data_IF_315779977164
#
_entry.id   IF_315779977164
#
_cell.length_a   1.000
_cell.length_b   1.000
_cell.length_c   1.000
_cell.angle_alpha   90.00
_cell.angle_beta   90.00
_cell.angle_gamma   90.00
#
_symmetry.space_group_name_H-M   'P 1'
#
loop_
_entity.id
_entity.type
_entity.pdbx_description
1 polymer ?
#
# COMPACT_ATOMS: atom_id res chain seq x y z
N UNK A 1 23.87 34.01 -14.10
CA UNK A 1 22.99 33.32 -13.61
C UNK A 1 23.36 31.41 -13.90
N UNK A 2 23.09 30.98 -12.47
CA UNK A 2 22.89 29.53 -11.99
C UNK A 2 21.89 29.06 -12.83
N UNK A 3 22.27 28.16 -13.51
CA UNK A 3 21.08 27.57 -14.00
C UNK A 3 21.24 26.27 -13.21
N UNK A 4 19.69 26.63 -12.63
CA UNK A 4 18.96 25.92 -11.70
C UNK A 4 18.45 25.04 -12.36
N UNK A 5 19.30 23.82 -12.72
CA UNK A 5 18.71 22.53 -13.59
C UNK A 5 17.43 21.64 -12.58
N UNK A 6 16.49 22.20 -13.13
CA UNK A 6 15.22 21.55 -12.24
C UNK A 6 15.06 19.93 -12.67
N UNK A 7 15.84 18.97 -12.10
CA UNK A 7 15.51 18.07 -12.34
C UNK A 7 13.93 17.40 -11.97
N UNK A 8 13.36 17.65 -13.49
CA UNK A 8 11.96 17.25 -13.06
C UNK A 8 12.12 15.69 -12.62
N UNK A 9 11.92 15.30 -11.90
CA UNK A 9 11.92 14.06 -10.91
C UNK A 9 10.57 13.24 -11.63
N UNK A 10 10.79 12.57 -12.31
CA UNK A 10 9.24 11.69 -13.11
C UNK A 10 8.46 11.48 -12.00
N UNK A 11 7.21 11.48 -12.53
CA UNK A 11 5.98 11.37 -10.61
C UNK A 11 6.26 9.60 -10.56
N UNK A 12 7.15 9.03 -11.82
CA UNK A 12 7.18 7.09 -11.68
C UNK A 12 8.35 6.85 -10.52
N UNK A 13 9.40 8.31 -10.78
CA UNK A 13 10.71 8.22 -9.90
C UNK A 13 10.26 8.68 -8.02
N UNK A 14 9.35 9.56 -8.28
CA UNK A 14 8.86 9.84 -7.08
C UNK A 14 7.96 8.40 -6.66
N UNK A 15 7.45 8.14 -7.16
CA UNK A 15 6.67 6.95 -6.45
C UNK A 15 7.65 6.15 -5.72
N UNK A 16 8.74 5.47 -6.61
CA UNK A 16 9.66 4.36 -6.33
C UNK A 16 10.57 4.81 -5.07
N UNK A 17 10.80 6.06 -5.35
CA UNK A 17 11.31 6.94 -3.85
C UNK A 17 10.78 6.80 -2.96
N UNK A 18 8.97 6.98 -2.96
CA UNK A 18 8.08 6.45 -1.92
C UNK A 18 8.34 5.59 -1.24
N UNK A 19 8.27 4.26 -2.16
CA UNK A 19 8.24 2.94 -2.02
C UNK A 19 8.97 2.46 -1.23
N UNK A 20 10.70 2.90 -1.68
CA UNK A 20 11.86 2.34 -0.99
C UNK A 20 11.96 3.01 0.17
N UNK A 21 11.56 4.42 0.47
CA UNK A 21 11.57 4.80 1.82
C UNK A 21 10.36 4.03 2.71
N UNK A 22 9.15 3.79 2.21
CA UNK A 22 7.93 3.25 2.87
C UNK A 22 8.07 1.60 3.35
N UNK A 23 7.63 1.85 4.90
CA UNK A 23 8.32 0.92 5.59
C UNK A 23 7.40 -0.26 5.04
N UNK A 24 8.62 -1.39 5.27
CA UNK A 24 8.33 -3.25 4.92
C UNK A 24 6.90 -3.23 5.46
N UNK A 25 6.25 -3.13 6.31
CA UNK A 25 4.87 -2.98 6.64
C UNK A 25 3.62 -2.16 5.56
N UNK A 26 3.75 -1.51 4.89
CA UNK A 26 2.66 -0.90 4.27
C UNK A 26 3.04 -1.30 2.87
N UNK A 27 4.01 -1.86 2.27
CA UNK A 27 4.68 -2.80 0.99
C UNK A 27 4.15 -3.86 1.25
N UNK A 28 4.01 -4.56 2.27
CA UNK A 28 3.13 -6.16 2.65
C UNK A 28 1.75 -5.94 2.75
N UNK A 29 0.94 -4.47 3.59
CA UNK A 29 -0.18 -3.95 3.20
C UNK A 29 -0.83 -4.20 1.36
N UNK A 30 0.12 -3.17 0.99
CA UNK A 30 -0.11 -3.08 -0.48
C UNK A 30 -0.18 -4.27 -1.43
N UNK A 31 0.24 -5.19 -1.05
CA UNK A 31 0.35 -6.45 -2.00
C UNK A 31 -0.74 -7.40 -1.73
N UNK A 32 -1.08 -7.56 -0.28
CA UNK A 32 -2.15 -8.32 0.31
C UNK A 32 -3.41 -7.44 -0.16
N UNK A 33 -3.41 -6.05 -0.11
CA UNK A 33 -4.88 -5.35 -0.60
C UNK A 33 -5.13 -5.78 -1.97
N UNK A 34 -3.85 -5.84 -2.86
CA UNK A 34 -3.94 -6.00 -4.46
C UNK A 34 -4.70 -7.62 -4.55
N UNK A 35 -4.02 -8.23 -3.73
CA UNK A 35 -4.63 -9.74 -3.74
C UNK A 35 -5.83 -10.25 -3.87
N UNK A 36 -6.71 -9.18 -2.41
CA UNK A 36 -8.21 -8.76 -2.20
C UNK A 36 -9.01 -8.48 -3.23
N UNK A 37 -8.07 -7.45 -3.65
CA UNK A 37 -9.35 -6.85 -4.51
C UNK A 37 -9.04 -7.21 -6.28
N UNK A 38 -8.10 -7.93 -6.19
CA UNK A 38 -8.41 -9.19 -7.46
C UNK A 38 -9.33 -10.10 -7.19
N UNK A 39 -9.36 -10.69 -5.89
CA UNK A 39 -10.05 -11.76 -5.70
C UNK A 39 -11.71 -11.30 -5.96
N UNK A 40 -11.82 -9.99 -5.55
CA UNK A 40 -13.14 -9.53 -5.63
C UNK A 40 -13.42 -9.39 -7.16
N UNK A 41 -12.42 -8.69 -8.10
CA UNK A 41 -12.88 -8.13 -9.39
C UNK A 41 -13.00 -9.76 -10.18
N UNK A 42 -12.52 -10.89 -9.75
CA UNK A 42 -12.76 -12.51 -10.24
C UNK A 42 -13.54 -12.74 -10.10
N UNK A 43 -15.02 -12.34 -8.95
CA UNK A 43 -15.74 -12.77 -8.26
C UNK A 43 -15.91 -13.77 -7.59
N UNK A 44 -14.51 -14.05 -7.02
CA UNK A 44 -14.26 -15.21 -5.98
C UNK A 44 -14.89 -15.14 -4.70
N UNK A 45 -14.90 -13.56 -4.10
CA UNK A 45 -15.04 -13.75 -2.77
C UNK A 45 -15.98 -12.59 -2.97
N UNK A 46 -17.26 -12.27 -2.15
CA UNK A 46 -18.62 -11.28 -2.14
C UNK A 46 -17.79 -9.83 -1.60
N UNK A 47 -18.52 -8.77 -1.95
CA UNK A 47 -18.24 -7.27 -1.38
C UNK A 47 -18.46 -7.68 -0.25
N UNK A 48 -18.91 -7.86 0.83
CA UNK A 48 -19.11 -8.11 2.15
C UNK A 48 -17.78 -8.94 2.22
N UNK A 49 -17.89 -9.70 2.20
CA UNK A 49 -16.26 -10.62 2.58
C UNK A 49 -14.80 -9.39 2.40
N UNK A 50 -15.16 -8.91 1.22
CA UNK A 50 -13.60 -7.59 0.62
C UNK A 50 -13.95 -6.90 2.16
N UNK A 51 -14.68 -6.68 2.62
CA UNK A 51 -15.14 -5.33 3.38
C UNK A 51 -14.82 -6.12 4.93
N UNK A 52 -15.11 -7.17 5.31
CA UNK A 52 -14.45 -8.05 6.05
C UNK A 52 -13.28 -8.25 6.44
N UNK A 53 -12.92 -8.33 4.95
CA UNK A 53 -11.22 -8.35 4.99
C UNK A 53 -9.95 -7.43 5.18
N UNK A 54 -10.94 -6.17 4.87
CA UNK A 54 -9.87 -4.81 4.64
C UNK A 54 -10.24 -4.42 5.75
N UNK A 55 -11.63 -4.34 6.39
CA UNK A 55 -11.76 -3.56 7.45
C UNK A 55 -11.97 -3.58 9.09
N UNK A 56 -12.70 -4.93 8.81
CA UNK A 56 -12.90 -5.00 10.39
C UNK A 56 -12.28 -5.78 11.19
N UNK A 57 -11.58 -6.98 11.03
CA UNK A 57 -10.68 -7.85 11.84
C UNK A 57 -9.12 -7.44 10.99
N UNK A 58 -8.68 -7.80 9.50
CA UNK A 58 -8.15 -8.45 8.91
C UNK A 58 -7.03 -6.90 8.55
N UNK A 59 -6.55 -6.70 7.21
CA UNK A 59 -5.26 -6.20 6.96
C UNK A 59 -4.98 -4.95 7.74
N UNK A 60 -6.00 -4.05 8.25
CA UNK A 60 -6.04 -2.61 8.17
C UNK A 60 -5.33 -2.42 9.46
N UNK A 61 -5.92 -3.50 10.42
CA UNK A 61 -6.02 -3.99 12.46
C UNK A 61 -4.34 -4.66 12.24
N UNK A 62 -4.15 -5.54 11.42
CA UNK A 62 -3.10 -5.99 11.23
C UNK A 62 -1.82 -5.52 10.97
N UNK A 63 -2.13 -4.16 10.68
CA UNK A 63 -1.06 -3.52 9.57
C UNK A 63 -0.60 -2.08 11.05
N UNK A 64 -1.93 -1.89 11.88
CA UNK A 64 -1.80 -1.22 12.73
C UNK A 64 -1.07 -1.88 14.08
N UNK A 65 -1.64 -3.40 14.38
CA UNK A 65 -0.50 -3.85 14.72
C UNK A 65 0.87 -4.02 14.63
N UNK A 66 1.00 -3.92 13.31
CA UNK A 66 2.28 -4.57 13.12
C UNK A 66 3.02 -2.73 13.05
N UNK A 67 2.74 -2.21 12.84
CA UNK A 67 3.41 -0.73 12.74
C UNK A 67 3.35 -0.21 14.24
N UNK A 68 2.22 -0.39 15.25
CA UNK A 68 2.78 0.12 16.42
C UNK A 68 3.81 -0.74 17.38
N UNK A 69 4.31 -1.94 16.44
CA UNK A 69 5.50 -2.74 17.44
C UNK A 69 6.79 -2.18 17.02
N UNK A 70 6.69 -1.14 15.83
CA UNK A 70 7.92 -0.45 15.64
C UNK A 70 8.48 0.59 16.15
N UNK A 71 8.02 0.88 16.89
CA UNK A 71 8.08 1.78 18.31
C UNK A 71 8.46 1.12 19.47
#
# INVERSE_FOLDING_TARGET
MSEETIEEISPIDQIVMAITRADSTVLVFLVMFLVIALLLAFDKISAQDFLTLVSVDGLSTSVLKLAKKKD
#
